data_IF_930151273333
#
_entry.id   IF_930151273333
#
_cell.length_a   1.000
_cell.length_b   1.000
_cell.length_c   1.000
_cell.angle_alpha   90.00
_cell.angle_beta   90.00
_cell.angle_gamma   90.00
#
_symmetry.space_group_name_H-M   'P 1'
#
loop_
_entity.id
_entity.type
_entity.pdbx_description
1 polymer ?
#
# COMPACT_ATOMS: atom_id res chain seq x y z
N UNK A 1 19.95 -28.40 -27.61
CA UNK A 1 19.10 -27.21 -28.32
C UNK A 1 17.71 -27.93 -27.54
N UNK A 2 16.98 -29.09 -27.17
CA UNK A 2 15.94 -29.11 -26.91
C UNK A 2 15.34 -28.84 -25.82
N UNK A 3 16.25 -28.87 -24.92
CA UNK A 3 16.30 -28.26 -23.21
C UNK A 3 15.68 -26.91 -23.22
N UNK A 4 16.54 -25.80 -24.57
CA UNK A 4 15.75 -24.43 -24.02
C UNK A 4 14.67 -24.15 -24.58
N UNK A 5 14.01 -25.15 -25.74
CA UNK A 5 12.42 -24.75 -25.32
C UNK A 5 11.56 -25.45 -24.83
N UNK A 6 12.01 -26.57 -24.11
CA UNK A 6 11.17 -27.08 -23.27
C UNK A 6 11.51 -25.54 -21.60
N UNK A 7 12.37 -24.90 -21.79
CA UNK A 7 12.36 -24.05 -20.39
C UNK A 7 11.77 -23.17 -20.65
N UNK A 8 11.70 -22.54 -21.90
CA UNK A 8 10.46 -21.46 -22.42
C UNK A 8 9.02 -22.06 -22.40
N UNK A 9 9.20 -23.20 -22.65
CA UNK A 9 7.30 -23.77 -22.75
C UNK A 9 7.04 -23.57 -21.07
N UNK A 10 7.90 -24.01 -20.33
CA UNK A 10 7.91 -24.21 -19.06
C UNK A 10 7.40 -22.75 -18.27
N UNK A 11 8.12 -21.87 -18.48
CA UNK A 11 8.01 -19.96 -18.25
C UNK A 11 6.50 -19.84 -18.63
N UNK A 12 6.38 -19.98 -20.29
CA UNK A 12 4.82 -19.31 -20.81
C UNK A 12 3.84 -20.17 -19.80
N UNK A 13 4.29 -21.74 -19.17
CA UNK A 13 3.37 -22.22 -18.95
C UNK A 13 2.99 -22.19 -16.89
N UNK A 14 4.28 -21.34 -16.66
CA UNK A 14 4.37 -20.98 -15.09
C UNK A 14 3.19 -19.85 -14.56
N UNK A 15 1.62 -20.14 -14.22
CA UNK A 15 1.39 -19.17 -13.79
C UNK A 15 1.54 -18.36 -12.52
N UNK A 16 2.63 -18.57 -12.13
CA UNK A 16 3.14 -17.95 -10.68
C UNK A 16 3.54 -16.21 -10.97
N UNK A 17 3.47 -15.68 -12.22
CA UNK A 17 3.04 -14.65 -12.31
C UNK A 17 1.79 -13.82 -11.97
N UNK A 18 0.55 -13.97 -12.36
CA UNK A 18 -0.40 -13.64 -12.04
C UNK A 18 -0.85 -14.05 -10.33
N UNK A 19 -0.58 -15.20 -9.71
CA UNK A 19 -0.47 -15.24 -8.36
C UNK A 19 0.28 -14.05 -7.99
N UNK A 20 1.22 -13.81 -8.28
CA UNK A 20 2.17 -12.57 -7.82
C UNK A 20 1.32 -11.50 -7.24
N UNK A 21 0.56 -11.15 -8.79
CA UNK A 21 0.26 -10.28 -9.00
C UNK A 21 -1.22 -9.68 -7.84
N UNK A 22 -1.98 -11.14 -7.69
CA UNK A 22 -3.04 -11.00 -6.90
C UNK A 22 -2.65 -10.55 -5.20
N UNK A 23 -1.66 -10.97 -5.00
CA UNK A 23 -1.07 -10.47 -3.58
C UNK A 23 -0.63 -9.71 -3.49
N UNK A 24 0.26 -9.16 -4.48
CA UNK A 24 0.62 -7.73 -4.79
C UNK A 24 -0.97 -6.92 -4.97
N UNK A 25 -1.82 -6.64 -5.22
CA UNK A 25 -3.03 -5.82 -5.26
C UNK A 25 -3.63 -6.28 -3.77
N UNK A 26 -3.58 -7.26 -2.94
CA UNK A 26 -4.00 -7.33 -1.84
C UNK A 26 -3.29 -6.51 -1.12
N UNK A 27 -2.34 -6.71 -0.62
CA UNK A 27 -1.72 -5.82 0.16
C UNK A 27 -1.57 -4.07 0.06
N UNK A 28 -1.39 -3.93 -1.36
CA UNK A 28 -1.20 -2.75 -2.16
C UNK A 28 -2.62 -1.82 -1.58
N UNK A 29 -4.02 -2.82 -1.41
CA UNK A 29 -5.22 -2.21 -0.88
C UNK A 29 -4.77 -1.66 0.72
N UNK A 30 -4.37 -3.28 1.11
CA UNK A 30 -4.34 -3.00 2.73
C UNK A 30 -3.47 -0.99 3.29
N UNK A 31 -2.29 -1.52 2.53
CA UNK A 31 -1.34 -0.24 2.26
C UNK A 31 -2.15 1.35 2.24
N UNK A 32 -2.68 1.09 1.19
CA UNK A 32 -3.82 2.64 0.62
C UNK A 32 -4.86 2.75 2.01
N UNK A 33 -5.12 1.83 3.01
CA UNK A 33 -6.44 2.28 3.66
C UNK A 33 -6.00 2.59 5.04
N UNK A 34 -4.53 1.82 5.40
CA UNK A 34 -3.26 2.56 6.22
C UNK A 34 -2.85 3.66 6.61
N UNK A 35 -2.66 4.05 5.15
CA UNK A 35 -2.20 5.52 4.97
C UNK A 35 -3.43 6.39 4.92
N UNK A 36 -4.59 6.46 4.12
CA UNK A 36 -5.67 7.40 4.60
C UNK A 36 -6.35 7.34 5.99
N UNK A 37 -6.53 5.91 7.15
CA UNK A 37 -6.45 6.27 8.27
C UNK A 37 -5.58 7.25 9.38
N UNK A 38 -4.27 6.96 8.90
CA UNK A 38 -3.15 7.97 9.40
C UNK A 38 -3.71 9.00 9.19
N UNK A 39 -3.70 9.70 7.70
CA UNK A 39 -3.57 10.73 7.10
C UNK A 39 -5.12 11.69 7.83
N UNK A 40 -6.12 11.01 7.96
CA UNK A 40 -7.42 11.46 8.59
C UNK A 40 -7.24 11.56 10.27
N UNK A 41 -6.36 10.66 11.07
CA UNK A 41 -5.69 10.93 12.21
C UNK A 41 -5.49 12.14 12.34
N UNK A 42 -4.26 12.18 11.36
CA UNK A 42 -3.10 13.77 11.46
C UNK A 42 -3.43 14.77 10.86
N UNK A 43 -4.90 15.06 10.30
CA UNK A 43 -5.07 16.33 10.24
C UNK A 43 -6.41 16.74 10.98
N UNK A 44 -6.91 15.61 11.99
CA UNK A 44 -7.76 16.24 13.45
C UNK A 44 -6.90 16.18 14.34
N UNK A 45 -5.54 15.75 14.85
CA UNK A 45 -4.60 15.66 15.35
C UNK A 45 -3.93 17.77 15.71
N UNK A 46 -3.46 17.31 14.37
CA UNK A 46 -3.09 18.68 14.27
C UNK A 46 -4.07 19.80 14.52
N UNK A 47 -5.56 19.49 14.13
CA UNK A 47 -6.60 20.78 14.10
C UNK A 47 -6.66 21.23 15.73
N UNK A 48 -6.75 19.95 16.34
CA UNK A 48 -6.69 19.83 17.94
C UNK A 48 -5.13 21.06 18.40
N UNK A 49 -4.53 20.47 18.24
CA UNK A 49 -3.27 21.22 18.50
C UNK A 49 -3.28 22.61 18.15
N UNK A 50 -3.35 23.10 17.18
CA UNK A 50 -3.86 24.49 16.28
C UNK A 50 -4.86 24.80 17.50
N UNK A 51 -6.07 24.62 17.92
CA UNK A 51 -6.82 24.90 18.68
C UNK A 51 -6.55 25.46 19.90
N UNK A 52 -5.54 23.87 20.57
CA UNK A 52 -4.94 24.40 22.16
C UNK A 52 -3.96 25.75 21.98
N UNK A 53 -3.34 25.79 20.95
CA UNK A 53 -2.06 26.83 20.75
C UNK A 53 -2.60 27.87 20.59
N UNK A 54 -3.91 28.20 19.72
CA UNK A 54 -4.93 29.41 19.74
C UNK A 54 -5.32 29.86 21.05
N UNK A 55 -5.89 28.95 21.95
CA UNK A 55 -6.38 29.09 22.94
C UNK A 55 -5.41 29.38 24.36
N UNK A 56 -4.13 28.88 24.17
CA UNK A 56 -2.86 29.60 25.27
C UNK A 56 -2.77 30.61 24.81
N UNK A 57 -2.40 31.14 23.18
CA UNK A 57 -2.28 32.42 22.88
C UNK A 57 -2.92 33.57 23.36
N UNK A 58 -4.35 33.22 23.53
CA UNK A 58 -4.97 34.05 23.44
C UNK A 58 -6.01 34.52 25.12
N UNK A 59 -5.17 33.74 26.09
CA UNK A 59 -4.81 34.36 27.26
C UNK A 59 -3.61 35.01 27.76
#
# INVERSE_FOLDING_TARGET
MIRFVDAVKTFLKEEDGPTAVEYAVMLALIVIVCLTAIRAVGTATNAKFNQIATELNAG
#
